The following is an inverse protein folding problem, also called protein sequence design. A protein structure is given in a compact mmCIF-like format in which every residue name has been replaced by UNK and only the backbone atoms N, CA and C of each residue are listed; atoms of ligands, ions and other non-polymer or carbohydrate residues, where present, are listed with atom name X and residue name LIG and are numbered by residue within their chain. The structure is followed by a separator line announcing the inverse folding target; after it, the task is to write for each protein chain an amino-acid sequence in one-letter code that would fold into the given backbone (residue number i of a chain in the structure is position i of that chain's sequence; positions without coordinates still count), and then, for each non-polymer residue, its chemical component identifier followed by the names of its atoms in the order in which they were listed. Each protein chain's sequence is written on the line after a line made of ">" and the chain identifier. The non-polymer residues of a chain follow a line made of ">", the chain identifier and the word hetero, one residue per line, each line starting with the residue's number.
data_IF_390053876581
#
_entry.id   IF_390053876581
#
_cell.length_a   1.000
_cell.length_b   1.000
_cell.length_c   1.000
_cell.angle_alpha   90.00
_cell.angle_beta   90.00
_cell.angle_gamma   90.00
#
_symmetry.space_group_name_H-M   'P 1'
#
loop_
_entity.id
_entity.type
_entity.pdbx_description
1 polymer ?
#
# COMPACT_ATOMS: atom_id res chain seq x y z
N UNK A 1 14.05 -6.24 -23.57
CA UNK A 1 14.76 -5.48 -22.22
C UNK A 1 15.01 -4.29 -22.31
N UNK A 2 15.05 -3.26 -21.77
CA UNK A 2 15.81 -2.14 -21.51
C UNK A 2 17.01 -2.50 -20.82
N UNK A 3 16.85 -3.45 -19.74
CA UNK A 3 18.01 -3.42 -18.81
C UNK A 3 17.90 -2.09 -17.52
N UNK A 4 16.59 -1.44 -17.58
CA UNK A 4 16.26 -0.57 -16.49
C UNK A 4 14.91 -1.26 -15.63
N UNK A 5 14.92 -1.05 -14.52
CA UNK A 5 13.88 -1.67 -13.75
C UNK A 5 12.85 0.10 -13.37
N UNK A 6 11.77 0.66 -13.99
CA UNK A 6 11.07 1.57 -14.23
C UNK A 6 10.82 1.92 -12.52
N UNK A 7 10.44 0.98 -11.46
CA UNK A 7 10.00 0.67 -10.11
C UNK A 7 11.35 0.85 -9.43
N UNK A 8 12.56 1.39 -9.79
CA UNK A 8 13.47 1.57 -8.66
C UNK A 8 13.60 0.56 -7.74
N UNK A 9 13.33 -0.53 -7.51
CA UNK A 9 13.79 -1.87 -6.68
C UNK A 9 14.98 -2.68 -7.18
N UNK A 10 14.83 -2.88 -8.42
CA UNK A 10 16.01 -3.59 -8.89
C UNK A 10 17.01 -2.69 -9.70
N UNK A 11 18.35 -2.50 -8.93
CA UNK A 11 19.70 -1.80 -9.89
C UNK A 11 19.57 -2.36 -11.19
N UNK A 12 20.13 -1.83 -12.03
CA UNK A 12 20.08 -2.07 -13.29
C UNK A 12 21.37 -3.13 -13.42
N UNK A 13 22.61 -2.81 -12.76
CA UNK A 13 23.45 -4.27 -12.22
C UNK A 13 23.17 -5.55 -12.49
N UNK A 14 22.04 -5.91 -11.30
CA UNK A 14 21.71 -6.97 -10.93
C UNK A 14 20.67 -7.09 -12.23
N UNK A 15 19.89 -6.63 -12.92
CA UNK A 15 18.71 -6.98 -13.86
C UNK A 15 20.11 -7.64 -15.11
N UNK A 16 20.85 -6.68 -15.29
CA UNK A 16 21.79 -7.07 -16.35
C UNK A 16 22.62 -8.33 -16.07
N UNK A 17 22.72 -8.95 -14.82
CA UNK A 17 23.56 -9.85 -14.46
C UNK A 17 21.93 -10.81 -14.36
N UNK A 18 21.38 -10.85 -14.35
CA UNK A 18 20.50 -12.04 -13.86
C UNK A 18 19.91 -12.59 -15.56
N UNK A 19 19.48 -11.26 -16.99
CA UNK A 19 19.26 -11.14 -17.46
C UNK A 19 20.75 -12.42 -18.56
N UNK A 20 21.66 -11.90 -17.88
CA UNK A 20 23.11 -12.77 -19.14
C UNK A 20 23.25 -13.81 -18.33
N UNK A 21 22.39 -14.39 -17.49
CA UNK A 21 22.64 -15.47 -16.58
C UNK A 21 20.86 -16.05 -17.24
N UNK A 22 20.18 -15.88 -18.11
CA UNK A 22 19.27 -16.55 -18.61
C UNK A 22 17.76 -15.92 -18.33
N UNK A 23 17.83 -15.13 -17.53
CA UNK A 23 16.26 -14.54 -17.33
C UNK A 23 15.97 -13.81 -18.28
N UNK A 24 14.24 -14.15 -18.52
CA UNK A 24 13.62 -13.85 -19.97
C UNK A 24 12.67 -13.16 -19.94
N UNK A 25 12.36 -12.00 -20.13
CA UNK A 25 10.96 -11.27 -19.93
C UNK A 25 10.27 -12.09 -21.36
N UNK A 26 9.06 -12.49 -21.34
CA UNK A 26 8.44 -12.67 -22.54
C UNK A 26 6.64 -12.02 -22.41
N UNK A 27 6.25 -12.04 -23.58
CA UNK A 27 4.90 -11.82 -23.40
C UNK A 27 4.08 -13.62 -24.40
N UNK A 28 5.34 -14.78 -24.93
CA UNK A 28 4.45 -15.44 -26.06
C UNK A 28 4.25 -16.78 -24.97
N UNK A 29 2.91 -16.79 -24.43
CA UNK A 29 2.94 -18.22 -23.58
C UNK A 29 3.83 -19.16 -24.03
N UNK A 30 4.10 -19.30 -25.51
CA UNK A 30 4.45 -21.09 -25.44
C UNK A 30 6.20 -21.34 -24.94
N UNK A 31 6.79 -19.98 -24.22
CA UNK A 31 7.85 -19.80 -23.57
C UNK A 31 8.00 -20.41 -22.51
N UNK A 32 7.02 -20.30 -22.13
CA UNK A 32 6.83 -20.84 -20.56
C UNK A 32 6.02 -22.42 -20.20
N UNK A 33 5.66 -22.80 -21.40
CA UNK A 33 4.96 -24.57 -21.97
C UNK A 33 6.41 -25.41 -21.14
N UNK A 34 7.50 -25.30 -20.73
CA UNK A 34 8.46 -26.32 -20.01
C UNK A 34 8.57 -26.31 -19.04
N UNK A 35 8.22 -24.70 -17.97
CA UNK A 35 8.29 -24.68 -16.93
C UNK A 35 7.46 -25.62 -16.49
N UNK A 36 7.70 -26.02 -15.19
CA UNK A 36 6.95 -27.06 -13.89
C UNK A 36 6.65 -26.31 -12.85
N UNK A 37 7.48 -24.69 -12.31
CA UNK A 37 7.36 -23.81 -11.44
C UNK A 37 6.20 -22.69 -12.13
N UNK A 38 5.19 -22.27 -11.80
CA UNK A 38 4.78 -21.52 -11.86
C UNK A 38 4.23 -20.19 -10.58
N UNK A 39 4.66 -19.19 -11.09
CA UNK A 39 4.54 -18.19 -9.52
C UNK A 39 3.81 -16.97 -10.12
N UNK A 40 2.24 -17.05 -9.73
CA UNK A 40 1.73 -15.82 -9.76
C UNK A 40 1.58 -14.98 -9.00
N UNK A 41 2.18 -13.53 -9.41
CA UNK A 41 2.24 -12.12 -9.06
C UNK A 41 1.66 -10.89 -9.48
N UNK A 42 0.00 -11.52 -9.53
CA UNK A 42 -0.11 -10.18 -10.17
C UNK A 42 -0.98 -9.27 -8.57
N UNK A 43 -1.27 -8.16 -9.25
CA UNK A 43 -1.89 -6.96 -8.61
C UNK A 43 -3.35 -7.27 -8.39
N UNK A 44 -3.57 -7.29 -6.58
CA UNK A 44 -4.99 -7.52 -6.35
C UNK A 44 -5.95 -6.22 -5.94
N UNK A 45 -6.28 -5.53 -6.90
CA UNK A 45 -7.28 -4.41 -6.40
C UNK A 45 -8.34 -4.33 -5.83
N UNK A 46 -8.95 -3.45 -5.55
CA UNK A 46 -10.64 -3.46 -5.15
C UNK A 46 -11.19 -2.73 -6.15
N UNK A 47 -12.66 -2.83 -6.35
CA UNK A 47 -13.25 -2.36 -6.92
C UNK A 47 -14.01 -1.04 -6.34
N UNK A 48 -14.91 0.04 -7.23
CA UNK A 48 -15.12 1.11 -6.75
C UNK A 48 -16.45 1.02 -5.03
N UNK A 49 -16.72 0.03 -4.82
CA UNK A 49 -17.02 -0.38 -3.42
C UNK A 49 -16.30 -0.84 -2.44
N UNK A 50 -14.92 -1.57 -2.85
CA UNK A 50 -14.19 -1.74 -2.16
C UNK A 50 -13.84 -3.19 -1.62
N UNK A 51 -14.81 -3.54 -2.82
CA UNK A 51 -14.69 -5.30 -2.73
C UNK A 51 -13.38 -5.81 -3.69
N UNK A 52 -13.20 -6.88 -3.27
CA UNK A 52 -12.04 -7.54 -3.51
C UNK A 52 -11.87 -7.54 -5.51
N UNK A 53 -11.11 -7.49 -6.21
CA UNK A 53 -11.34 -7.85 -7.94
C UNK A 53 -10.49 -8.33 -8.26
N UNK A 54 -10.70 -9.82 -8.35
CA UNK A 54 -9.44 -11.17 -8.47
C UNK A 54 -9.98 -11.56 -10.39
N UNK A 55 -10.57 -10.29 -11.01
CA UNK A 55 -9.76 -10.64 -12.30
C UNK A 55 -8.44 -10.50 -13.00
N UNK A 56 -7.89 -10.42 -12.15
CA UNK A 56 -6.15 -10.32 -12.45
C UNK A 56 -5.56 -11.96 -12.14
N UNK A 57 -5.93 -12.32 -11.00
CA UNK A 57 -6.22 -13.79 -10.21
C UNK A 57 -6.83 -14.33 -11.72
N UNK A 58 -7.94 -14.60 -12.00
CA UNK A 58 -8.58 -15.33 -13.41
C UNK A 58 -7.55 -15.43 -14.19
N UNK A 59 -7.16 -14.03 -15.11
CA UNK A 59 -6.14 -13.86 -15.66
C UNK A 59 -5.12 -14.98 -16.11
N UNK A 60 -4.41 -14.29 -14.77
CA UNK A 60 -3.35 -15.47 -14.58
C UNK A 60 -3.17 -16.88 -14.46
N UNK A 61 -4.54 -17.64 -13.73
CA UNK A 61 -5.12 -18.53 -14.05
C UNK A 61 -5.29 -19.63 -15.17
N UNK A 62 -6.23 -18.91 -15.90
CA UNK A 62 -6.41 -19.26 -17.19
C UNK A 62 -5.14 -19.16 -18.24
N UNK A 63 -4.11 -18.17 -17.86
CA UNK A 63 -3.07 -18.50 -18.35
C UNK A 63 -1.92 -19.41 -17.77
N UNK A 64 -1.96 -19.98 -16.88
CA UNK A 64 -1.10 -21.18 -16.40
C UNK A 64 -1.85 -22.99 -16.54
N UNK A 65 -3.44 -22.23 -16.73
CA UNK A 65 -4.05 -23.39 -17.58
C UNK A 65 -3.77 -24.13 -18.47
N UNK A 66 -3.39 -23.09 -19.47
CA UNK A 66 -3.27 -23.40 -20.91
C UNK A 66 -1.92 -24.25 -20.74
N UNK A 67 -0.65 -24.00 -20.23
CA UNK A 67 0.73 -24.43 -20.44
C UNK A 67 0.83 -25.80 -19.34
N UNK A 68 0.21 -25.48 -18.35
CA UNK A 68 0.53 -26.58 -16.89
C UNK A 68 0.45 -27.59 -17.70
N UNK A 69 1.21 -28.52 -16.69
CA UNK A 69 1.30 -30.32 -17.34
C UNK A 69 1.47 -31.21 -15.86
N UNK A 70 1.39 -32.60 -16.14
CA UNK A 70 0.97 -33.67 -14.91
C UNK A 70 2.63 -33.24 -14.27
N UNK A 71 2.53 -33.30 -13.10
CA UNK A 71 3.47 -33.18 -12.07
C UNK A 71 3.67 -31.80 -11.49
N UNK A 72 2.94 -30.66 -12.16
CA UNK A 72 3.52 -29.81 -11.84
C UNK A 72 2.99 -28.70 -10.65
N UNK A 73 3.49 -27.53 -10.21
CA UNK A 73 3.06 -26.74 -9.46
C UNK A 73 2.76 -25.12 -9.33
N UNK A 74 1.86 -24.77 -9.19
CA UNK A 74 1.91 -23.13 -9.50
C UNK A 74 1.63 -22.75 -7.87
N UNK A 75 2.38 -21.75 -7.74
CA UNK A 75 2.08 -21.06 -6.61
C UNK A 75 2.10 -19.48 -6.51
N UNK A 76 1.04 -19.41 -5.60
CA UNK A 76 0.24 -17.42 -5.75
C UNK A 76 1.06 -16.81 -4.57
N UNK A 77 1.11 -15.52 -4.66
CA UNK A 77 2.01 -14.57 -4.43
C UNK A 77 1.03 -13.31 -4.01
N UNK A 78 0.04 -13.15 -4.86
CA UNK A 78 -0.68 -12.04 -4.38
C UNK A 78 -1.47 -12.34 -3.45
N UNK A 79 -1.83 -10.79 -2.60
CA UNK A 79 -2.04 -10.87 -1.75
C UNK A 79 -3.88 -11.07 -1.56
N UNK A 80 -4.36 -12.11 -0.74
CA UNK A 80 -5.68 -12.50 -0.82
C UNK A 80 -6.15 -12.71 0.00
N UNK A 81 -7.76 -13.08 0.24
CA UNK A 81 -8.47 -13.44 1.39
C UNK A 81 -8.52 -15.00 1.69
N UNK A 82 -8.05 -15.48 2.81
CA UNK A 82 -8.04 -17.11 3.10
C UNK A 82 -9.25 -17.76 2.38
N UNK A 83 -8.59 -18.86 1.30
CA UNK A 83 -9.32 -19.49 0.40
C UNK A 83 -9.40 -18.82 -0.93
N UNK A 84 -8.76 -18.01 -1.26
CA UNK A 84 -9.14 -17.34 -3.14
C UNK A 84 -7.88 -18.70 -3.67
N UNK A 85 -6.77 -18.78 -3.35
CA UNK A 85 -5.85 -19.97 -4.29
C UNK A 85 -6.85 -21.32 -4.41
N UNK A 86 -7.57 -21.65 -3.71
CA UNK A 86 -8.13 -23.15 -3.21
C UNK A 86 -9.28 -23.08 -4.21
N UNK A 87 -10.58 -22.06 -3.79
CA UNK A 87 -11.23 -22.13 -4.02
C UNK A 87 -11.97 -21.37 -4.92
N UNK A 88 -11.38 -20.75 -5.87
CA UNK A 88 -11.38 -19.44 -6.54
C UNK A 88 -10.31 -19.78 -7.80
N UNK A 89 -9.31 -19.60 -7.82
CA UNK A 89 -7.95 -19.38 -8.65
C UNK A 89 -7.78 -21.18 -9.29
N UNK A 90 -7.76 -22.37 -8.67
CA UNK A 90 -7.81 -23.56 -8.78
C UNK A 90 -8.75 -24.20 -9.60
N UNK A 91 -10.32 -23.72 -9.04
CA UNK A 91 -11.44 -23.87 -10.15
C UNK A 91 -10.89 -23.86 -11.40
N UNK A 92 -10.67 -22.27 -11.88
CA UNK A 92 -10.37 -22.04 -13.11
C UNK A 92 -8.88 -22.66 -13.98
N UNK A 93 -7.86 -22.96 -13.15
CA UNK A 93 -6.81 -23.88 -13.49
C UNK A 93 -7.22 -25.07 -14.37
N UNK A 94 -7.97 -25.71 -13.13
CA UNK A 94 -8.73 -27.14 -14.07
C UNK A 94 -9.72 -27.41 -14.81
N UNK A 95 -10.36 -26.05 -15.09
CA UNK A 95 -11.69 -26.35 -16.11
C UNK A 95 -10.48 -26.04 -17.41
N UNK A 96 -9.56 -24.88 -17.72
CA UNK A 96 -8.75 -24.56 -18.78
C UNK A 96 -7.84 -25.80 -19.41
N UNK A 97 -7.14 -26.04 -18.00
CA UNK A 97 -6.10 -27.17 -18.39
C UNK A 97 -6.63 -28.90 -18.71
N UNK A 98 -8.13 -29.17 -18.48
CA UNK A 98 -8.63 -30.55 -17.67
C UNK A 98 -8.10 -31.50 -16.99
N UNK A 99 -6.78 -30.72 -16.21
CA UNK A 99 -6.09 -31.84 -15.43
C UNK A 99 -6.93 -31.66 -14.03
N UNK A 100 -6.60 -32.37 -12.97
CA UNK A 100 -7.38 -32.37 -11.33
C UNK A 100 -5.91 -32.08 -10.71
N UNK A 101 -6.36 -31.30 -9.85
CA UNK A 101 -6.10 -30.47 -8.62
C UNK A 101 -5.55 -31.75 -7.83
N UNK A 102 -4.43 -31.39 -7.24
CA UNK A 102 -3.73 -32.43 -5.92
C UNK A 102 -4.04 -34.15 -6.82
N UNK A 103 -3.86 -34.09 -7.95
CA UNK A 103 -3.87 -35.67 -8.35
C UNK A 103 -2.80 -35.22 -10.08
N UNK A 104 -3.19 -34.60 -11.09
CA UNK A 104 -2.29 -34.31 -11.76
C UNK A 104 -1.31 -32.83 -11.50
N UNK A 105 -1.55 -32.35 -10.62
CA UNK A 105 -0.97 -31.48 -10.41
C UNK A 105 -1.01 -30.73 -9.03
N UNK A 106 -0.86 -29.31 -8.43
CA UNK A 106 -0.77 -28.91 -7.23
C UNK A 106 -0.49 -27.56 -7.12
N UNK A 107 -0.57 -27.07 -6.12
CA UNK A 107 -0.52 -25.44 -5.56
C UNK A 107 0.07 -25.19 -4.56
N UNK A 108 0.64 -24.34 -4.43
CA UNK A 108 1.11 -23.23 -3.20
C UNK A 108 0.50 -21.97 -3.34
N UNK A 109 0.94 -21.47 -1.52
CA UNK A 109 0.65 -20.09 -1.34
C UNK A 109 2.18 -19.50 -0.88
N UNK A 110 2.78 -18.38 -1.35
CA UNK A 110 3.87 -17.85 -0.51
C UNK A 110 3.73 -16.51 -0.57
N UNK A 111 3.22 -15.55 0.06
CA UNK A 111 2.50 -14.46 0.15
C UNK A 111 3.95 -13.48 -0.03
N UNK A 112 4.23 -12.37 -1.04
CA UNK A 112 5.15 -11.16 -0.89
C UNK A 112 5.16 -10.06 0.16
N UNK A 113 6.03 -10.07 1.38
CA UNK A 113 6.23 -9.26 2.36
C UNK A 113 7.20 -7.77 2.29
N UNK A 114 7.42 -7.65 1.13
CA UNK A 114 8.19 -6.57 0.71
C UNK A 114 7.86 -5.39 0.95
N UNK A 115 8.62 -4.58 1.83
CA UNK A 115 8.02 -2.85 1.73
C UNK A 115 8.17 -1.89 0.69
N UNK A 116 8.04 -1.79 -0.54
CA UNK A 116 8.39 -0.84 -1.36
C UNK A 116 9.18 0.88 -0.94
N UNK A 117 10.40 0.87 -1.42
CA UNK A 117 11.55 1.56 -1.24
C UNK A 117 11.69 1.12 0.31
N UNK A 118 11.92 0.14 0.70
CA UNK A 118 12.89 -0.25 1.82
C UNK A 118 14.09 -1.06 1.20
N UNK A 119 15.34 -0.74 1.66
CA UNK A 119 16.58 -1.16 0.56
C UNK A 119 16.89 -2.13 1.83
N UNK A 120 16.30 -2.10 2.63
CA UNK A 120 17.47 -2.88 4.05
C UNK A 120 16.49 -4.47 3.87
N UNK A 121 15.21 -4.57 4.20
CA UNK A 121 14.55 -5.89 4.02
C UNK A 121 14.03 -6.29 2.62
N UNK A 122 15.23 -6.79 2.00
CA UNK A 122 15.12 -7.22 0.34
C UNK A 122 14.25 -8.49 0.51
N UNK A 123 13.74 -8.66 -0.24
CA UNK A 123 13.30 -9.87 -0.50
C UNK A 123 13.82 -11.22 0.08
N UNK A 124 15.13 -11.25 -0.40
CA UNK A 124 15.96 -12.56 0.33
C UNK A 124 15.91 -12.23 1.87
N UNK A 125 16.11 -11.14 2.45
CA UNK A 125 16.12 -10.60 4.02
C UNK A 125 14.93 -10.56 4.72
N UNK A 126 13.71 -10.95 3.99
CA UNK A 126 12.73 -11.43 4.70
C UNK A 126 11.88 -12.89 5.29
N UNK A 127 11.66 -12.69 6.03
CA UNK A 127 11.08 -14.62 6.16
C UNK A 127 10.33 -14.59 5.58
N UNK A 128 10.10 -15.39 4.50
CA UNK A 128 9.09 -15.83 3.40
C UNK A 128 8.00 -17.15 4.22
N UNK A 129 7.04 -16.51 4.22
CA UNK A 129 5.82 -18.14 4.42
C UNK A 129 5.52 -18.51 3.17
N UNK A 130 5.91 -20.05 3.17
CA UNK A 130 5.37 -20.76 2.54
C UNK A 130 4.12 -21.91 3.04
N UNK A 131 3.75 -22.47 1.85
CA UNK A 131 2.39 -23.43 1.97
C UNK A 131 2.28 -24.45 0.80
N UNK A 132 2.11 -25.16 0.94
CA UNK A 132 1.16 -26.63 -0.52
C UNK A 132 0.07 -26.89 0.25
N UNK A 133 -0.76 -27.79 -1.28
CA UNK A 133 -1.74 -27.99 -0.80
C UNK A 133 -1.92 -29.56 -0.20
N UNK A 134 -0.62 -30.07 -0.31
CA UNK A 134 0.00 -31.47 0.83
C UNK A 134 1.02 -31.23 1.13
N UNK A 135 1.19 -32.36 1.96
CA UNK A 135 2.54 -32.22 3.31
C UNK A 135 3.70 -32.01 2.16
N UNK A 136 3.99 -32.93 1.10
CA UNK A 136 4.88 -33.16 0.70
C UNK A 136 5.35 -31.94 -0.48
N UNK A 137 3.87 -31.28 -1.41
CA UNK A 137 4.04 -29.88 -1.95
C UNK A 137 4.44 -28.94 -1.08
N UNK A 138 3.67 -28.90 0.21
CA UNK A 138 4.53 -27.52 1.36
C UNK A 138 6.03 -28.30 1.40
N UNK A 139 6.57 -29.24 1.14
CA UNK A 139 8.01 -29.33 1.73
C UNK A 139 8.68 -28.70 0.38
N UNK A 140 8.15 -29.26 -0.79
CA UNK A 140 9.17 -28.86 -2.12
C UNK A 140 8.94 -27.72 -2.19
N UNK A 141 7.70 -26.81 -2.29
CA UNK A 141 7.48 -25.61 -2.46
C UNK A 141 8.78 -24.33 -0.97
N UNK A 142 8.51 -25.21 0.08
CA UNK A 142 9.46 -24.17 0.93
C UNK A 142 11.29 -24.56 0.35
N UNK A 143 11.53 -25.60 -0.06
CA UNK A 143 13.16 -25.81 -0.22
C UNK A 143 12.99 -24.91 -1.40
N UNK A 144 12.18 -24.66 -2.53
CA UNK A 144 12.92 -23.86 -3.26
C UNK A 144 12.98 -22.52 -2.63
N UNK A 145 11.59 -21.75 -2.39
CA UNK A 145 11.96 -20.54 -1.59
C UNK A 145 12.94 -20.60 -0.32
N UNK A 146 13.34 -21.59 0.56
CA UNK A 146 14.80 -21.72 1.08
C UNK A 146 15.59 -21.49 0.64
N UNK A 147 16.39 -21.83 -0.77
CA UNK A 147 16.92 -22.02 -1.88
C UNK A 147 17.52 -20.72 -2.07
N UNK A 148 16.82 -19.30 -1.97
CA UNK A 148 16.98 -17.71 -2.40
C UNK A 148 16.63 -17.19 -1.26
N UNK A 149 15.69 -17.37 -0.06
CA UNK A 149 15.92 -16.63 0.79
C UNK A 149 17.02 -17.03 2.27
N UNK A 150 17.63 -15.76 2.05
CA UNK A 150 18.75 -16.22 3.14
C UNK A 150 18.01 -15.78 4.58
N UNK A 151 16.83 -15.17 5.19
CA UNK A 151 16.64 -14.88 6.14
C UNK A 151 15.53 -16.06 6.60
N UNK A 152 15.62 -17.05 5.67
CA UNK A 152 14.89 -18.55 6.28
C UNK A 152 13.16 -18.54 5.77
N UNK A 153 12.74 -19.54 6.15
CA UNK A 153 11.37 -19.72 5.54
C UNK A 153 10.21 -20.42 7.10
N UNK A 154 9.40 -19.98 6.98
CA UNK A 154 8.44 -20.39 7.58
C UNK A 154 6.92 -21.16 7.06
N UNK A 155 7.07 -22.96 6.58
CA UNK A 155 6.05 -23.65 6.20
C UNK A 155 5.38 -23.14 7.17
N UNK A 156 3.82 -22.86 6.58
CA UNK A 156 2.52 -23.00 6.85
C UNK A 156 1.64 -24.46 7.01
N UNK A 157 0.90 -24.30 7.82
CA UNK A 157 0.33 -26.17 7.69
C UNK A 157 -0.82 -26.09 6.50
N UNK A 158 -1.24 -25.14 6.14
CA UNK A 158 -2.22 -25.15 4.95
C UNK A 158 -2.27 -23.80 4.19
N UNK A 159 -2.80 -23.65 2.94
CA UNK A 159 -2.31 -22.47 1.98
C UNK A 159 -3.32 -21.25 2.49
N UNK A 160 -5.11 -21.91 2.76
CA UNK A 160 -5.47 -20.78 3.80
C UNK A 160 -4.55 -20.29 5.21
N UNK A 161 -3.81 -20.71 6.01
CA UNK A 161 -3.33 -20.26 7.42
C UNK A 161 -2.40 -19.45 6.07
N UNK A 162 -1.60 -19.68 5.09
CA UNK A 162 -0.73 -18.51 4.93
C UNK A 162 -0.95 -17.20 4.12
N UNK A 163 -2.49 -17.79 3.37
CA UNK A 163 -3.55 -16.71 3.09
C UNK A 163 -3.58 -15.40 4.22
N UNK A 164 -4.04 -16.12 5.43
CA UNK A 164 -4.25 -15.76 6.68
C UNK A 164 -3.12 -14.73 7.57
N UNK A 165 -2.59 -15.42 7.11
CA UNK A 165 -0.93 -14.73 7.44
C UNK A 165 -0.66 -13.53 6.86
N UNK A 166 -0.98 -13.34 5.99
CA UNK A 166 -0.58 -12.13 5.01
C UNK A 166 -1.57 -10.89 5.18
N UNK A 167 -2.90 -11.26 5.22
CA UNK A 167 -4.07 -10.48 5.71
C UNK A 167 -3.95 -9.58 6.75
N UNK A 168 -3.66 -10.66 8.18
CA UNK A 168 -3.86 -10.14 9.17
C UNK A 168 -2.40 -9.05 9.01
N UNK A 169 -1.47 -9.62 9.03
CA UNK A 169 -0.40 -7.84 8.88
C UNK A 169 -0.50 -6.59 8.48
N UNK A 170 -1.38 -6.53 7.63
CA UNK A 170 -1.76 -5.40 6.84
C UNK A 170 -2.93 -4.84 8.22
N UNK A 171 -4.10 -5.84 8.19
CA UNK A 171 -5.08 -5.64 8.89
C UNK A 171 -4.51 -4.70 10.84
N UNK A 172 -3.64 -5.50 10.85
CA UNK A 172 -3.37 -5.23 12.64
C UNK A 172 -2.48 -3.78 12.12
N UNK A 173 -1.54 -3.47 10.93
CA UNK A 173 -1.06 -2.29 11.17
C UNK A 173 -2.11 -1.23 11.23
N UNK A 174 -3.32 -1.57 10.23
CA UNK A 174 -4.18 -0.26 9.81
C UNK A 174 -5.05 -0.06 10.74
N UNK A 175 -5.23 -1.37 11.92
CA UNK A 175 -6.02 -0.96 13.02
C UNK A 175 -5.24 -0.20 14.09
N UNK A 176 -3.92 -0.29 14.03
CA UNK A 176 -2.90 0.15 15.17
C UNK A 176 -3.05 1.31 14.89
N UNK A 177 -2.71 2.10 13.33
CA UNK A 177 -3.16 3.74 12.88
C UNK A 177 -4.53 3.97 12.96
N UNK A 178 -5.32 3.25 13.09
CA UNK A 178 -6.89 4.01 13.45
C UNK A 178 -7.07 4.48 14.50
N UNK A 179 -6.25 3.73 15.53
CA UNK A 179 -6.45 4.17 17.31
C UNK A 179 -5.74 5.52 17.00
N UNK A 180 -4.36 5.14 16.88
CA UNK A 180 -3.75 6.69 16.89
C UNK A 180 -4.19 7.58 16.25
N UNK A 181 -4.65 7.71 15.31
CA UNK A 181 -5.92 8.62 14.53
C UNK A 181 -6.93 8.96 15.24
N UNK A 182 -7.47 8.25 16.02
CA UNK A 182 -8.39 8.73 16.92
C UNK A 182 -7.87 9.27 18.38
N UNK A 183 -7.00 8.57 18.65
CA UNK A 183 -5.77 9.79 19.56
C UNK A 183 -5.68 11.18 19.31
N UNK A 184 -5.41 10.85 18.03
CA UNK A 184 -5.35 12.18 17.51
C UNK A 184 -6.07 13.19 17.79
N UNK A 185 -7.49 12.84 17.46
CA UNK A 185 -8.89 13.79 17.16
C UNK A 185 -9.51 14.05 18.45
N UNK A 186 -9.00 12.84 19.44
CA UNK A 186 -9.41 13.43 21.22
C UNK A 186 -8.44 14.26 21.77
N UNK A 187 -7.73 13.93 21.15
CA UNK A 187 -6.05 15.14 21.97
C UNK A 187 -6.67 16.30 21.10
N UNK A 188 -6.69 16.53 20.13
CA UNK A 188 -6.95 18.01 19.58
C UNK A 188 -8.20 18.96 20.20
N UNK A 189 -9.42 17.63 20.55
CA UNK A 189 -10.30 18.35 21.48
C UNK A 189 -10.35 18.68 23.02
N UNK A 190 -9.44 17.87 23.41
CA UNK A 190 -9.04 18.49 24.39
C UNK A 190 -7.54 19.49 24.69
N UNK A 191 -7.16 19.48 23.55
CA UNK A 191 -6.13 20.75 23.24
C UNK A 191 -5.00 20.53 23.43
N UNK A 192 -4.72 19.12 23.66
CA UNK A 192 -3.69 18.47 24.09
C UNK A 192 -2.52 18.10 22.69
N UNK A 193 -1.11 18.23 22.28
CA UNK A 193 -0.38 18.01 21.80
C UNK A 193 -0.15 16.28 21.75
N UNK A 194 -1.01 15.31 20.65
CA UNK A 194 -0.72 14.02 20.49
C UNK A 194 0.62 13.62 20.30
N UNK A 195 1.96 14.37 19.73
CA UNK A 195 3.21 13.68 19.91
C UNK A 195 3.81 13.75 21.04
N UNK A 196 3.62 14.78 21.70
CA UNK A 196 4.07 14.43 23.06
C UNK A 196 3.50 13.53 24.21
N UNK A 197 2.41 13.32 24.03
CA UNK A 197 1.64 12.42 24.88
C UNK A 197 2.23 10.62 24.12
N UNK A 198 1.90 10.35 23.01
CA UNK A 198 2.98 9.65 21.79
C UNK A 198 4.04 9.40 22.60
N UNK A 199 5.29 10.63 22.24
CA UNK A 199 6.64 10.39 23.31
C UNK A 199 6.25 9.67 24.38
N UNK A 200 5.76 10.47 25.32
CA UNK A 200 5.55 9.86 26.56
C UNK A 200 5.62 8.40 26.82
N UNK A 201 4.46 8.05 26.08
CA UNK A 201 3.75 6.39 26.37
C UNK A 201 4.88 5.49 25.79
N UNK A 202 5.29 5.93 24.64
CA UNK A 202 7.01 5.46 23.99
C UNK A 202 7.86 4.78 24.97
N UNK A 203 7.97 5.38 25.97
CA UNK A 203 8.87 5.22 27.37
C UNK A 203 8.55 3.59 27.72
N UNK A 204 7.42 3.31 27.89
CA UNK A 204 7.07 2.16 28.18
C UNK A 204 7.71 1.11 26.95
N UNK A 205 8.20 -0.12 27.26
CA UNK A 205 9.00 -0.77 26.40
C UNK A 205 8.41 -1.73 25.53
N UNK A 206 7.02 -2.02 26.15
CA UNK A 206 5.90 -2.63 25.18
C UNK A 206 4.94 -1.40 24.51
N UNK A 207 5.03 -0.30 24.63
CA UNK A 207 4.28 0.38 24.11
C UNK A 207 4.08 0.38 22.10
N UNK A 208 3.44 0.18 21.42
CA UNK A 208 4.09 0.26 19.77
C UNK A 208 3.99 1.67 19.06
N UNK A 209 5.07 2.08 18.70
CA UNK A 209 5.10 3.43 17.98
C UNK A 209 4.63 4.11 17.04
N UNK A 210 3.48 3.59 16.75
CA UNK A 210 2.88 3.74 15.95
C UNK A 210 2.22 5.39 15.81
N UNK A 211 1.73 5.74 14.44
CA UNK A 211 2.02 7.48 14.39
C UNK A 211 0.39 7.92 13.82
N UNK A 212 -0.31 8.72 13.92
CA UNK A 212 -1.88 9.29 13.12
C UNK A 212 -1.03 9.77 11.95
N UNK A 213 -2.06 9.47 10.47
CA UNK A 213 -1.44 9.83 9.20
C UNK A 213 -2.87 9.41 8.47
N UNK A 214 -2.36 9.30 7.27
CA UNK A 214 -3.03 9.19 5.76
C UNK A 214 -2.63 7.49 5.62
N UNK A 215 -3.55 6.50 5.81
CA UNK A 215 -3.20 4.92 4.90
C UNK A 215 -3.96 5.06 3.60
N UNK A 216 -2.87 5.25 3.01
CA UNK A 216 -3.01 4.75 1.73
C UNK A 216 -2.15 3.57 1.11
N UNK A 217 -1.82 3.57 -0.05
CA UNK A 217 -1.08 2.52 -1.00
C UNK A 217 -1.72 1.88 -1.22
N UNK A 218 -1.21 0.36 -1.57
CA UNK A 218 -2.01 -1.03 -2.46
C UNK A 218 -2.29 -2.36 -1.27
N UNK A 219 -1.62 -2.08 -0.18
CA UNK A 219 -1.86 -3.02 0.74
C UNK A 219 -2.43 -2.93 2.15
N UNK A 220 -2.21 -1.65 2.88
CA UNK A 220 -2.52 -1.34 3.78
C UNK A 220 -4.04 -1.23 4.31
N UNK A 221 -4.03 -0.01 3.02
CA UNK A 221 -6.03 0.09 2.75
C UNK A 221 -6.59 -0.64 2.14
N UNK A 222 -6.11 -1.71 1.42
CA UNK A 222 -6.91 -2.65 0.55
C UNK A 222 -7.09 -4.13 1.49
N UNK A 223 -6.14 -4.74 1.95
CA UNK A 223 -6.32 -6.12 2.32
C UNK A 223 -7.15 -6.19 3.64
N UNK A 224 -7.71 -5.08 4.66
CA UNK A 224 -8.54 -5.31 5.59
C UNK A 224 -10.29 -4.88 4.89
N UNK A 225 -9.98 -4.69 4.02
CA UNK A 225 -11.67 -5.19 3.21
C UNK A 225 -11.33 -6.80 2.40
N UNK A 226 -10.51 -6.81 2.10
CA UNK A 226 -10.27 -8.29 1.39
C UNK A 226 -11.16 -9.50 3.02
N UNK A 227 -10.33 -9.05 4.01
CA UNK A 227 -10.69 -9.71 5.18
C UNK A 227 -12.47 -9.39 5.72
N UNK A 228 -12.72 -8.46 5.96
CA UNK A 228 -14.08 -8.27 6.17
C UNK A 228 -14.80 -8.46 5.26
N UNK A 229 -15.06 -8.68 4.02
CA UNK A 229 -15.54 -9.57 3.13
C UNK A 229 -15.32 -11.06 3.05
N UNK A 230 -14.36 -11.55 3.40
CA UNK A 230 -14.24 -12.63 3.39
C UNK A 230 -15.26 -13.32 5.27
N UNK A 231 -15.25 -12.65 5.94
CA UNK A 231 -15.62 -12.42 6.97
C UNK A 231 -17.59 -12.42 7.21
N UNK A 232 -17.39 -11.50 6.49
CA UNK A 232 -19.38 -11.46 6.22
C UNK A 232 -19.71 -12.68 4.98
N UNK A 233 -18.82 -12.93 4.09
CA UNK A 233 -19.38 -14.25 3.35
C UNK A 233 -19.72 -15.03 4.21
N UNK A 234 -18.83 -15.63 5.61
CA UNK A 234 -18.76 -16.82 6.27
C UNK A 234 -19.68 -16.13 7.59
N UNK A 235 -20.99 -15.08 7.42
CA UNK A 235 -22.16 -14.79 8.82
C UNK A 235 -20.96 -14.19 9.53
N UNK A 236 -20.16 -13.37 9.30
CA UNK A 236 -19.39 -13.06 10.98
C UNK A 236 -18.93 -11.24 10.48
N UNK A 237 -19.72 -10.30 10.90
CA UNK A 237 -19.71 -8.73 10.79
C UNK A 237 -18.42 -8.38 11.83
N UNK A 238 -17.57 -8.04 10.68
CA UNK A 238 -16.12 -7.65 11.66
C UNK A 238 -15.60 -5.94 12.10
N UNK A 239 -16.49 -5.86 13.32
CA UNK A 239 -16.34 -4.76 13.45
C UNK A 239 -15.36 -3.49 14.33
N UNK A 240 -14.39 -4.01 14.16
CA UNK A 240 -12.89 -3.54 14.47
C UNK A 240 -12.75 -2.93 13.31
N UNK A 241 -12.30 -4.35 12.34
CA UNK A 241 -11.60 -3.82 11.51
C UNK A 241 -12.35 -2.99 10.44
N UNK A 242 -13.97 -2.79 10.51
CA UNK A 242 -14.40 -2.05 9.43
C UNK A 242 -14.41 -0.46 10.27
N UNK A 243 -14.46 -0.64 12.00
CA UNK A 243 -14.44 0.44 12.42
C UNK A 243 -12.93 1.39 11.91
N UNK A 244 -11.73 0.75 11.87
CA UNK A 244 -10.45 1.13 11.74
C UNK A 244 -10.22 1.56 10.44
N UNK A 245 -11.01 0.80 9.08
CA UNK A 245 -11.29 1.45 8.00
C UNK A 245 -12.03 3.35 7.96
N UNK A 246 -13.18 2.65 8.48
CA UNK A 246 -14.03 4.12 8.82
C UNK A 246 -13.13 4.97 9.41
N UNK A 247 -12.60 4.89 10.06
CA UNK A 247 -11.44 5.97 11.02
C UNK A 247 -10.51 6.29 9.99
N UNK A 248 -9.44 5.75 9.60
CA UNK A 248 -8.60 6.17 8.35
C UNK A 248 -9.21 6.92 7.11
N UNK A 249 -10.25 6.29 6.48
CA UNK A 249 -10.60 6.36 5.28
C UNK A 249 -11.56 8.37 5.97
N UNK A 250 -11.36 8.32 6.74
CA UNK A 250 -12.10 9.88 7.19
C UNK A 250 -10.99 10.73 7.43
N UNK A 251 -9.79 10.05 7.50
CA UNK A 251 -8.73 11.24 7.78
C UNK A 251 -8.35 12.50 7.09
N UNK A 252 -8.55 12.32 5.23
CA UNK A 252 -8.20 13.18 4.63
C UNK A 252 -9.29 14.40 4.72
N UNK A 253 -10.81 14.35 5.13
CA UNK A 253 -11.62 15.14 5.28
C UNK A 253 -11.67 15.60 6.38
N UNK A 254 -11.15 15.24 7.37
CA UNK A 254 -10.77 15.70 8.82
C UNK A 254 -9.58 16.77 8.72
N UNK A 255 -7.88 16.54 8.05
CA UNK A 255 -7.40 17.29 7.94
C UNK A 255 -7.90 18.52 7.36
N UNK A 256 -8.47 18.45 6.59
CA UNK A 256 -9.14 19.54 5.29
C UNK A 256 -9.87 20.43 6.22
N UNK A 257 -10.60 19.95 7.29
CA UNK A 257 -11.20 20.53 8.05
C UNK A 257 -10.77 21.45 9.02
N UNK A 258 -9.76 20.68 9.65
CA UNK A 258 -8.72 21.29 10.91
C UNK A 258 -8.16 22.85 9.98
N UNK A 259 -7.84 21.79 8.76
CA UNK A 259 -7.03 23.42 8.01
C UNK A 259 -8.09 24.76 7.89
N UNK A 260 -9.08 24.75 7.24
CA UNK A 260 -10.43 25.55 6.92
C UNK A 260 -10.88 25.75 8.24
N UNK A 261 -10.49 25.74 9.39
CA UNK A 261 -11.15 25.57 11.15
C UNK A 261 -9.54 26.86 11.67
N UNK A 262 -8.90 26.04 11.14
CA UNK A 262 -7.39 27.17 11.61
C UNK A 262 -7.01 28.66 10.41
N UNK A 263 -7.73 28.75 9.22
CA UNK A 263 -7.77 29.78 8.96
C UNK A 263 -8.45 30.40 9.26
N UNK A 264 -9.94 30.14 9.58
CA UNK A 264 -10.81 31.46 10.40
C UNK A 264 -10.72 31.45 11.60
N UNK A 265 -10.03 30.59 12.61
CA UNK A 265 -9.62 31.28 13.74
C UNK A 265 -8.98 32.66 13.37
N UNK A 266 -7.77 32.42 12.62
CA UNK A 266 -6.95 33.47 12.34
C UNK A 266 -7.42 34.45 11.30
N UNK A 267 -7.97 34.16 11.10
CA UNK A 267 -8.83 35.90 9.80
C UNK A 267 -8.61 35.52 8.42
N UNK A 268 -8.04 33.96 8.09
CA UNK A 268 -7.56 34.44 6.94
C UNK A 268 -8.89 33.71 6.20
N UNK A 269 -9.02 34.71 5.23
CA UNK A 269 -10.49 34.48 3.81
C UNK A 269 -10.24 32.82 3.26
N UNK A 270 -11.37 31.71 3.13
CA UNK A 270 -11.14 30.78 3.16
C UNK A 270 -11.73 31.10 1.60
N UNK A 271 -12.80 31.61 1.01
CA UNK A 271 -13.16 31.20 -0.37
C UNK A 271 -11.96 32.54 -1.65
N UNK A 272 -11.94 31.48 -2.43
CA UNK A 272 -10.72 31.80 -3.78
C UNK A 272 -8.79 31.91 -2.96
N UNK A 273 -9.32 31.27 -1.52
CA UNK A 273 -7.89 31.61 -0.87
C UNK A 273 -6.92 30.37 -1.72
N UNK A 274 -5.36 30.31 -1.91
CA UNK A 274 -4.58 29.49 -2.14
C UNK A 274 -3.96 28.82 -0.82
N UNK A 275 -4.50 27.23 -1.03
CA UNK A 275 -3.41 26.64 -0.55
C UNK A 275 -2.30 25.72 -1.26
N UNK A 276 -1.65 25.91 -0.97
CA UNK A 276 -0.44 24.26 -1.04
C UNK A 276 -0.23 23.38 -0.09
N UNK A 277 -0.74 22.36 -1.23
CA UNK A 277 -0.32 20.24 -0.93
C UNK A 277 1.29 20.05 -1.18
N UNK A 278 1.85 19.96 -0.16
CA UNK A 278 2.85 19.21 -0.04
C UNK A 278 3.19 17.77 0.03
N UNK A 279 3.68 17.18 -1.48
CA UNK A 279 3.48 15.90 -1.21
C UNK A 279 2.09 15.37 -1.91
N UNK A 280 2.07 14.29 -2.77
CA UNK A 280 0.87 13.67 -3.40
C UNK A 280 1.27 12.08 -3.30
N UNK A 281 2.27 11.77 -3.39
CA UNK A 281 2.66 10.21 -3.38
C UNK A 281 2.11 9.44 -2.09
N UNK A 282 1.71 8.14 -2.09
CA UNK A 282 1.48 7.73 -1.11
C UNK A 282 2.14 7.15 -0.04
N UNK A 283 3.78 7.31 -0.49
CA UNK A 283 4.58 7.40 0.91
C UNK A 283 5.63 8.62 0.38
N UNK A 284 6.36 8.20 1.43
CA UNK A 284 7.81 9.41 1.56
C UNK A 284 8.81 8.68 0.29
N UNK A 285 9.46 9.48 -0.48
CA UNK A 285 10.59 9.07 -1.71
C UNK A 285 10.16 8.24 -1.98
N UNK A 286 9.20 8.10 -2.63
CA UNK A 286 8.59 6.81 -3.17
C UNK A 286 7.67 7.72 -4.57
N UNK A 287 8.05 7.41 -5.89
CA UNK A 287 7.42 8.15 -7.24
C UNK A 287 5.82 7.69 -7.50
N UNK A 288 5.40 6.37 -6.38
CA UNK A 288 3.86 5.76 -6.65
C UNK A 288 3.00 7.03 -6.05
N UNK A 289 1.82 7.58 -7.16
CA UNK A 289 0.48 7.77 -6.71
C UNK A 289 -0.92 7.16 -6.18
N UNK A 290 -0.85 5.94 -7.04
CA UNK A 290 -1.51 5.10 -6.45
C UNK A 290 -2.45 4.38 -5.34
N UNK A 291 -3.63 4.74 -5.25
CA UNK A 291 -4.54 5.06 -3.78
C UNK A 291 -3.76 6.02 -2.71
N UNK A 292 -3.44 7.11 -3.49
CA UNK A 292 -3.20 8.11 -2.53
C UNK A 292 -4.49 8.33 -1.86
N UNK A 293 -3.95 8.54 -0.28
CA UNK A 293 -5.47 9.00 0.63
C UNK A 293 -4.90 11.15 0.42
N UNK A 294 -3.92 11.49 0.31
CA UNK A 294 -3.76 13.05 0.02
C UNK A 294 -4.97 13.29 -1.09
N UNK A 295 -4.93 12.35 -1.95
CA UNK A 295 -6.53 12.93 -2.77
C UNK A 295 -7.98 13.13 -2.14
N UNK A 296 -8.12 12.77 -0.53
CA UNK A 296 -9.33 13.04 -0.40
C UNK A 296 -9.01 14.23 0.52
N UNK A 297 -7.66 14.97 1.01
CA UNK A 297 -7.62 16.14 1.53
C UNK A 297 -8.01 17.12 0.47
N UNK A 298 -7.58 16.76 -1.30
CA UNK A 298 -7.56 17.92 -2.34
C UNK A 298 -9.20 17.77 -2.40
N UNK A 299 -10.04 16.48 -2.52
CA UNK A 299 -11.36 16.49 -3.01
C UNK A 299 -12.50 17.78 -2.24
N UNK A 300 -11.71 17.44 -0.60
CA UNK A 300 -12.48 17.46 0.58
C UNK A 300 -12.04 19.42 0.82
N UNK A 301 -10.89 19.90 0.13
CA UNK A 301 -10.73 20.89 0.50
C UNK A 301 -11.73 22.13 -1.08
N UNK A 302 -11.72 21.16 -2.02
CA UNK A 302 -12.54 21.62 -3.12
C UNK A 302 -14.08 21.93 -2.78
N UNK A 303 -14.61 21.16 -2.01
CA UNK A 303 -15.54 21.74 -1.64
C UNK A 303 -15.73 23.00 -0.91
N UNK A 304 -14.81 23.69 -0.72
CA UNK A 304 -14.76 25.54 -0.20
C UNK A 304 -14.51 26.58 -1.20
N UNK A 305 -14.74 25.92 -2.47
CA UNK A 305 -14.49 27.04 -3.37
C UNK A 305 -12.46 27.93 -3.21
N UNK A 306 -11.83 26.75 -2.43
CA UNK A 306 -10.02 27.33 -2.55
C UNK A 306 -9.48 27.09 -4.45
N UNK A 307 -8.55 27.74 -3.97
CA UNK A 307 -7.48 27.12 -5.39
C UNK A 307 -6.10 26.23 -4.39
N UNK A 308 -6.01 24.98 -5.00
CA UNK A 308 -5.01 24.00 -4.45
C UNK A 308 -4.48 24.10 -5.71
N UNK A 309 -2.78 24.58 -5.26
CA UNK A 309 -1.48 23.31 -5.64
C UNK A 309 -1.24 22.83 -5.26
N UNK A 310 -0.60 21.52 -5.91
CA UNK A 310 -0.51 20.02 -5.17
C UNK A 310 1.22 20.58 -6.11
N UNK A 311 2.15 20.05 -5.00
CA UNK A 311 3.67 20.21 -5.52
C UNK A 311 4.21 18.92 -4.78
N UNK A 312 4.80 18.19 -5.08
CA UNK A 312 5.14 16.42 -5.49
C UNK A 312 6.67 16.56 -6.35
N UNK A 313 8.33 16.42 -5.79
CA UNK A 313 8.85 15.96 -6.41
C UNK A 313 9.43 15.24 -6.45
N UNK A 314 8.80 13.92 -5.99
CA UNK A 314 8.70 12.73 -6.68
C UNK A 314 7.44 12.14 -7.54
N UNK A 315 6.21 12.69 -7.79
CA UNK A 315 5.11 12.68 -8.55
C UNK A 315 5.56 12.56 -9.91
N UNK A 316 5.06 11.57 -10.85
CA UNK A 316 4.86 11.62 -12.35
C UNK A 316 3.52 12.60 -12.49
N UNK A 317 3.83 13.60 -12.87
CA UNK A 317 2.88 14.66 -13.51
C UNK A 317 1.06 14.14 -14.16
N UNK A 318 1.65 13.41 -15.49
CA UNK A 318 0.87 12.76 -16.14
C UNK A 318 0.24 10.91 -15.53
N UNK A 319 0.37 10.81 -14.59
CA UNK A 319 0.12 9.57 -13.91
C UNK A 319 -0.65 10.44 -13.28
N UNK A 320 -0.50 11.18 -12.37
CA UNK A 320 -1.81 11.73 -11.59
C UNK A 320 -2.33 12.54 -11.97
N UNK A 321 -2.28 13.22 -13.38
CA UNK A 321 -3.65 13.14 -14.36
C UNK A 321 -4.14 12.65 -14.66
N UNK A 322 -4.00 11.23 -15.13
CA UNK A 322 -4.51 9.85 -15.33
C UNK A 322 -5.01 9.55 -14.54
N UNK A 323 -4.37 9.16 -13.15
CA UNK A 323 -5.54 8.73 -12.25
C UNK A 323 -6.20 8.85 -11.54
N UNK A 324 -6.37 10.72 -11.50
CA UNK A 324 -6.60 11.19 -10.33
C UNK A 324 -7.35 12.68 -11.49
N UNK A 325 -7.21 13.14 -12.43
CA UNK A 325 -7.64 14.21 -12.99
C UNK A 325 -7.11 15.82 -12.51
N UNK A 326 -5.64 15.87 -11.80
CA UNK A 326 -5.21 16.48 -10.78
C UNK A 326 -3.89 17.09 -11.65
N UNK A 327 -3.90 18.45 -11.44
CA UNK A 327 -1.96 19.02 -12.32
C UNK A 327 -1.45 18.52 -11.15
N UNK A 328 -0.03 18.46 -10.97
CA UNK A 328 0.42 18.18 -10.08
C UNK A 328 1.71 18.80 -10.38
N UNK A 329 2.99 19.95 -10.27
CA UNK A 329 4.12 20.68 -10.31
C UNK A 329 4.94 20.14 -9.45
N UNK A 330 6.61 19.62 -10.38
CA UNK A 330 7.21 19.46 -9.57
C UNK A 330 8.62 20.21 -9.16
N UNK A 331 8.38 21.31 -9.49
CA UNK A 331 9.28 22.46 -8.72
C UNK A 331 8.25 23.65 -7.78
N UNK A 332 8.75 23.95 -7.03
CA UNK A 332 8.27 23.91 -5.69
C UNK A 332 7.40 25.88 -6.55
N UNK A 333 6.50 26.39 -6.34
CA UNK A 333 5.99 27.36 -6.83
C UNK A 333 6.03 28.54 -6.22
N UNK A 334 6.82 29.88 -7.40
CA UNK A 334 7.11 30.88 -6.66
C UNK A 334 6.04 31.72 -6.30
N UNK A 335 5.40 31.23 -5.42
CA UNK A 335 3.68 32.42 -5.11
C UNK A 335 3.72 32.10 -3.90
N UNK A 336 2.74 32.74 -2.88
CA UNK A 336 2.78 32.88 -1.87
C UNK A 336 1.29 32.28 -1.21
N UNK A 337 1.48 31.65 -0.21
CA UNK A 337 -0.06 30.21 -0.15
C UNK A 337 -0.43 31.23 1.11
N UNK A 338 -2.02 31.08 1.14
CA UNK A 338 -2.62 31.13 2.57
C UNK A 338 -2.77 30.22 3.61
N UNK A 339 -2.63 29.02 2.89
CA UNK A 339 -2.26 27.79 3.63
C UNK A 339 -0.87 27.10 3.14
N UNK A 340 -0.28 26.25 4.16
CA UNK A 340 -0.10 25.09 3.80
C UNK A 340 -0.12 23.88 3.92
N UNK A 341 -0.25 22.24 3.66
CA UNK A 341 -0.11 21.22 4.42
C UNK A 341 0.65 20.18 3.86
N UNK A 342 1.24 20.37 4.53
CA UNK A 342 2.66 18.88 4.81
C UNK A 342 1.99 17.66 4.90
N UNK A 343 1.64 17.12 3.78
CA UNK A 343 0.56 16.09 3.60
C UNK A 343 1.76 14.77 3.59
N UNK A 344 2.73 14.66 2.82
CA UNK A 344 3.91 13.77 2.43
C UNK A 344 5.51 14.26 3.06
N UNK A 345 6.38 13.44 3.90
CA UNK A 345 7.41 13.52 4.32
C UNK A 345 8.38 13.27 3.31
N UNK A 346 8.52 13.51 2.06
CA UNK A 346 9.82 13.88 1.06
C UNK A 346 11.13 14.11 2.07
N UNK A 347 12.02 14.34 1.81
CA UNK A 347 13.51 14.43 2.04
C UNK A 347 14.01 16.04 1.62
N UNK A 348 13.34 16.38 0.25
CA UNK A 348 13.43 17.58 -0.06
C UNK A 348 12.80 18.63 0.73
N UNK A 349 11.65 18.37 1.37
CA UNK A 349 10.84 19.04 2.24
C UNK A 349 11.67 19.59 3.64
N UNK A 350 12.84 18.63 4.06
CA UNK A 350 13.04 18.77 5.62
C UNK A 350 14.02 20.13 5.99
N UNK A 351 14.22 20.58 4.79
CA UNK A 351 14.90 22.07 4.83
C UNK A 351 14.51 23.38 3.81
N UNK A 352 13.06 22.89 4.08
CA UNK A 352 12.21 24.38 3.17
C UNK A 352 12.16 25.13 3.91
N UNK A 353 12.12 26.70 3.99
CA UNK A 353 11.89 27.28 4.58
C UNK A 353 10.25 28.22 3.85
N UNK A 354 9.87 27.40 5.47
CA UNK A 354 8.13 27.53 4.88
C UNK A 354 7.80 28.83 4.93
N UNK A 355 8.23 29.55 5.57
CA UNK A 355 7.65 31.60 5.52
C UNK A 355 7.64 32.24 4.19
N UNK A 356 8.64 31.40 3.19
CA UNK A 356 9.11 32.26 2.00
C UNK A 356 7.87 32.13 0.58
N UNK A 357 7.16 31.20 1.40
CA UNK A 357 6.33 30.62 0.71
C UNK A 357 4.69 30.49 1.14
N UNK A 358 4.69 31.33 2.10
CA UNK A 358 3.83 31.59 3.15
C UNK A 358 2.94 33.04 3.21
N UNK A 359 1.66 33.57 2.92
CA UNK A 359 1.56 34.80 3.28
C UNK A 359 2.01 35.68 4.81
N UNK A 360 1.29 36.60 4.53
CA UNK A 360 1.96 37.56 6.19
C UNK A 360 0.92 36.62 7.35
N UNK A 361 -0.19 35.98 6.83
CA UNK A 361 -1.36 35.64 7.74
C UNK A 361 -1.75 34.45 6.91
N UNK A 362 -1.49 33.37 7.40
CA UNK A 362 -1.38 31.79 6.78
C UNK A 362 -1.51 30.81 8.06
N UNK A 363 -1.92 29.56 7.50
CA UNK A 363 -2.25 28.39 8.15
C UNK A 363 -0.62 27.41 7.90
N UNK A 364 -0.42 26.64 8.46
CA UNK A 364 0.21 25.56 8.02
C UNK A 364 0.10 24.20 9.20
N UNK A 365 -0.03 23.28 8.42
CA UNK A 365 -0.99 21.98 8.85
C UNK A 365 0.13 20.84 8.56
N UNK A 366 0.45 20.28 9.33
CA UNK A 366 1.84 19.41 9.37
C UNK A 366 0.89 17.89 10.12
N UNK A 367 1.22 17.23 8.43
CA UNK A 367 0.13 15.46 9.10
C UNK A 367 1.13 14.47 9.41
N UNK A 368 2.25 14.80 9.00
CA UNK A 368 3.75 13.96 8.77
C UNK A 368 4.89 14.22 9.94
N UNK A 369 4.75 15.71 11.14
CA UNK A 369 5.12 16.11 12.32
C UNK A 369 6.66 16.30 11.16
N UNK A 370 7.03 16.60 10.48
CA UNK A 370 8.40 16.65 9.57
C UNK A 370 8.85 18.65 10.10
N UNK A 371 7.81 19.52 10.26
CA UNK A 371 7.98 21.08 10.73
C UNK A 371 8.29 21.20 12.39
N UNK A 372 9.06 22.10 12.96
CA UNK A 372 9.05 22.61 14.00
C UNK A 372 8.37 23.47 14.23
N UNK A 373 7.74 24.15 13.77
CA UNK A 373 6.27 25.18 13.83
C UNK A 373 5.25 24.76 12.87
N UNK A 374 4.02 24.25 13.49
CA UNK A 374 2.87 24.32 12.64
C UNK A 374 1.84 24.54 13.77
N UNK A 375 1.11 25.57 12.81
CA UNK A 375 -0.69 25.41 13.29
C UNK A 375 -1.48 24.23 13.99
N UNK A 376 -1.27 23.50 13.34
CA UNK A 376 -2.04 22.41 13.56
C UNK A 376 -1.15 21.11 13.11
N UNK A 377 -1.58 19.83 13.64
CA UNK A 377 -0.37 18.57 13.44
C UNK A 377 -2.04 17.50 13.50
N UNK A 378 -1.56 16.46 13.23
CA UNK A 378 -2.20 15.34 13.60
C UNK A 378 -1.67 14.63 14.94
#
# INVERSE_FOLDING_TARGET
>A
MAGHDATLEVSDELLQSAINNGFICTSNIEDIRNCNFYVVAVPTPVDENNNPDLTPLYGASITVGKVISKGDVVVYESTVYPGVTEDECIPVVEKVSGLKFNKDFFAGYSPERINPGDKEHTVEKIKKVTSGSTPEIGKFVNDIYASVITAGTHLAPTIKVAEAAKVIENSQRDINIAFVNELSKIFTCMGINTQDVLEAASTKWNFLPFKPGLVGGHCIGVDPYYLAQCAQRHGYNPEIILAGRRMNDSMGAYVANQVIKLMLKKGVQVLNSEILIMGFTFKENCPDVRNTKVIDIYKALKEYDVNITVYDPWANPTVAKHEYNIDIVSELPMKKFDATIMAVAHKEFQNLNIDQISKDRNVIYDVKWLLKEADGRL
#
